data_IF_423701044916
#
_entry.id   IF_423701044916
#
_cell.length_a   1.000
_cell.length_b   1.000
_cell.length_c   1.000
_cell.angle_alpha   90.00
_cell.angle_beta   90.00
_cell.angle_gamma   90.00
#
_symmetry.space_group_name_H-M   'P 1'
#
loop_
_entity.id
_entity.type
_entity.pdbx_description
1 polymer ?
#
# COMPACT_ATOMS: atom_id res chain seq x y z
N UNK A 1 33.18 27.82 -51.10
CA UNK A 1 32.19 27.04 -49.70
C UNK A 1 31.49 28.36 -49.59
N UNK A 2 30.10 26.79 -49.88
CA UNK A 2 28.76 26.95 -49.41
C UNK A 2 28.39 27.74 -48.12
N UNK A 3 28.62 29.11 -48.13
CA UNK A 3 27.92 29.66 -46.65
C UNK A 3 26.66 29.73 -46.52
N UNK A 4 25.68 29.51 -47.75
CA UNK A 4 24.20 29.19 -47.10
C UNK A 4 23.96 27.92 -46.65
N UNK A 5 24.71 26.85 -47.23
CA UNK A 5 24.47 25.32 -46.48
C UNK A 5 25.11 25.56 -45.33
N UNK A 6 25.85 26.38 -44.78
CA UNK A 6 26.44 26.25 -43.47
C UNK A 6 25.26 27.20 -42.31
N UNK A 7 24.72 28.35 -42.85
CA UNK A 7 23.39 28.85 -42.10
C UNK A 7 22.25 28.22 -41.96
N UNK A 8 22.04 26.99 -42.86
CA UNK A 8 20.52 26.21 -43.10
C UNK A 8 21.29 25.18 -42.08
N UNK A 9 22.09 24.65 -42.10
CA UNK A 9 22.34 23.64 -40.80
C UNK A 9 22.67 24.07 -40.06
N UNK A 10 23.00 24.98 -39.86
CA UNK A 10 22.91 25.67 -38.25
C UNK A 10 21.73 25.83 -37.55
N UNK A 11 21.15 26.45 -38.61
CA UNK A 11 19.37 26.73 -37.76
C UNK A 11 19.14 25.33 -37.35
N UNK A 12 19.12 23.82 -38.47
CA UNK A 12 18.28 23.33 -38.63
C UNK A 12 18.88 22.40 -37.41
N UNK A 13 20.27 22.35 -37.08
CA UNK A 13 21.05 21.95 -35.22
C UNK A 13 20.28 22.99 -34.37
N UNK A 14 20.12 23.99 -34.67
CA UNK A 14 19.85 24.89 -33.14
C UNK A 14 18.11 24.54 -33.07
N UNK A 15 17.62 24.34 -33.79
CA UNK A 15 15.75 23.66 -33.95
C UNK A 15 15.99 22.36 -33.49
N UNK A 16 16.77 21.60 -33.85
CA UNK A 16 16.52 19.98 -33.24
C UNK A 16 17.28 20.15 -31.74
N UNK A 17 18.45 20.77 -31.34
CA UNK A 17 18.95 21.34 -30.08
C UNK A 17 17.51 21.37 -29.26
N UNK A 18 16.59 22.85 -29.36
CA UNK A 18 15.50 23.74 -29.23
C UNK A 18 14.55 22.10 -28.62
N UNK A 19 14.31 21.63 -29.73
CA UNK A 19 13.35 20.24 -29.85
C UNK A 19 13.79 19.07 -28.32
N UNK A 20 14.41 19.12 -28.47
CA UNK A 20 15.26 17.99 -27.77
C UNK A 20 15.80 18.67 -26.34
N UNK A 21 16.09 20.02 -26.11
CA UNK A 21 16.48 20.44 -24.52
C UNK A 21 15.28 21.02 -23.85
N UNK A 22 14.13 21.76 -24.67
CA UNK A 22 12.94 22.62 -24.12
C UNK A 22 12.24 21.70 -23.27
N UNK A 23 11.79 19.96 -23.53
CA UNK A 23 10.84 19.73 -22.86
C UNK A 23 11.46 18.61 -22.29
N UNK A 24 12.59 18.32 -21.95
CA UNK A 24 14.26 17.96 -20.72
C UNK A 24 13.82 19.61 -19.56
N UNK A 25 14.32 20.64 -19.80
CA UNK A 25 14.17 21.66 -18.65
C UNK A 25 12.79 22.24 -18.45
N UNK A 26 11.49 22.05 -19.41
CA UNK A 26 10.15 22.07 -19.07
C UNK A 26 10.00 20.91 -18.07
N UNK A 27 10.05 19.74 -18.29
CA UNK A 27 10.25 18.69 -17.11
C UNK A 27 10.13 19.61 -15.59
N UNK A 28 11.51 20.04 -15.86
CA UNK A 28 12.21 20.16 -14.45
C UNK A 28 11.39 21.48 -13.51
N UNK A 29 10.72 22.33 -14.49
CA UNK A 29 9.82 23.30 -13.44
C UNK A 29 8.30 22.97 -13.29
N UNK A 30 7.76 22.11 -13.54
CA UNK A 30 7.14 21.80 -12.43
C UNK A 30 7.81 21.88 -11.20
N UNK A 31 7.85 23.12 -10.47
CA UNK A 31 7.87 23.31 -9.14
C UNK A 31 7.46 22.53 -8.24
N UNK A 32 8.52 21.58 -7.41
CA UNK A 32 8.29 20.26 -6.54
C UNK A 32 7.12 21.49 -5.69
N UNK A 33 5.67 21.27 -6.02
CA UNK A 33 4.78 21.70 -5.17
C UNK A 33 5.04 21.28 -3.71
N UNK A 34 4.58 22.01 -2.79
CA UNK A 34 4.98 20.79 -1.09
C UNK A 34 3.84 20.55 -1.22
N UNK A 35 2.91 19.78 -2.36
CA UNK A 35 2.07 18.76 -2.28
C UNK A 35 3.18 17.43 -3.05
N UNK A 36 3.68 17.83 -3.88
CA UNK A 36 4.95 16.63 -4.23
C UNK A 36 6.00 16.56 -3.37
N UNK A 37 6.59 16.98 -2.48
CA UNK A 37 7.07 16.87 -1.28
C UNK A 37 6.19 16.20 -0.38
N UNK A 38 4.94 16.26 0.35
CA UNK A 38 4.27 15.83 1.34
C UNK A 38 3.99 14.16 0.62
N UNK A 39 3.69 13.98 -0.63
CA UNK A 39 3.33 12.98 -1.44
C UNK A 39 4.78 11.91 -1.52
N UNK A 40 5.80 12.22 -1.36
CA UNK A 40 7.32 11.62 -1.78
C UNK A 40 7.11 11.24 -0.04
N UNK A 41 7.46 12.18 0.88
CA UNK A 41 7.10 11.53 2.16
C UNK A 41 6.31 10.42 2.71
N UNK A 42 4.84 10.96 2.20
CA UNK A 42 3.80 9.71 2.16
C UNK A 42 4.25 8.30 1.57
N UNK A 43 4.94 8.65 0.39
CA UNK A 43 4.55 7.16 -0.56
C UNK A 43 6.16 6.67 0.28
N UNK A 44 7.39 7.44 1.10
CA UNK A 44 8.44 6.66 1.72
C UNK A 44 7.94 6.23 3.16
N UNK A 45 7.15 6.39 3.92
CA UNK A 45 6.39 6.12 5.30
C UNK A 45 5.60 4.63 4.78
N UNK A 46 4.90 5.24 4.45
CA UNK A 46 4.17 3.96 3.49
C UNK A 46 5.05 2.79 3.07
N UNK A 47 6.31 2.97 2.22
CA UNK A 47 6.93 1.68 2.45
C UNK A 47 7.88 1.22 3.33
N UNK A 48 7.93 2.01 4.21
CA UNK A 48 8.60 1.48 5.83
C UNK A 48 7.18 0.54 6.56
N UNK A 49 6.11 1.17 6.78
CA UNK A 49 5.25 0.11 7.13
C UNK A 49 5.23 -0.93 6.12
N UNK A 50 5.15 -1.33 5.32
CA UNK A 50 5.30 -2.59 4.13
C UNK A 50 6.62 -3.11 4.54
N UNK A 51 7.69 -2.53 4.92
CA UNK A 51 8.82 -3.21 5.11
C UNK A 51 8.70 -3.93 6.52
N UNK A 52 8.25 -2.97 7.47
CA UNK A 52 7.47 -3.26 9.18
C UNK A 52 6.34 -4.70 8.87
N UNK A 53 5.38 -4.60 8.10
CA UNK A 53 4.32 -5.90 7.74
C UNK A 53 5.06 -7.50 7.46
N UNK A 54 6.48 -6.82 5.98
CA UNK A 54 6.99 -8.07 5.90
C UNK A 54 7.52 -8.57 6.84
N UNK A 55 8.26 -8.21 7.95
CA UNK A 55 9.52 -8.26 8.94
C UNK A 55 8.19 -9.58 9.85
N UNK A 56 6.89 -8.80 10.09
CA UNK A 56 5.68 -9.42 11.32
C UNK A 56 5.62 -10.56 10.58
N UNK A 57 5.30 -10.93 9.48
CA UNK A 57 4.69 -12.56 8.80
C UNK A 57 5.89 -12.95 8.48
N UNK A 58 6.99 -12.35 8.03
CA UNK A 58 8.39 -13.14 8.45
C UNK A 58 8.47 -13.75 10.02
N UNK A 59 8.49 -13.31 10.65
CA UNK A 59 9.16 -13.34 12.17
C UNK A 59 7.83 -14.51 12.50
N UNK A 60 6.27 -14.08 12.37
CA UNK A 60 5.48 -15.05 12.41
C UNK A 60 5.78 -16.33 12.12
N UNK A 61 5.90 -16.55 10.81
CA UNK A 61 6.09 -17.75 10.15
C UNK A 61 7.37 -18.48 10.67
N UNK A 62 8.74 -17.76 10.80
CA UNK A 62 9.76 -18.45 12.01
C UNK A 62 9.19 -18.86 13.07
N UNK A 63 8.32 -18.18 13.81
CA UNK A 63 7.79 -18.30 15.02
C UNK A 63 6.76 -20.15 15.01
N UNK A 64 6.07 -20.57 13.89
CA UNK A 64 5.34 -21.09 13.84
C UNK A 64 6.16 -22.21 13.28
N UNK A 65 7.37 -21.71 12.18
CA UNK A 65 8.39 -23.02 12.44
C UNK A 65 9.07 -23.85 13.28
N UNK A 66 9.14 -23.33 14.32
CA UNK A 66 9.83 -23.37 15.29
C UNK A 66 8.92 -23.82 16.38
N UNK A 67 7.80 -24.23 16.27
CA UNK A 67 6.03 -24.51 17.11
C UNK A 67 6.30 -23.71 18.30
N UNK A 68 6.69 -22.41 18.45
CA UNK A 68 5.78 -21.85 19.19
C UNK A 68 5.02 -21.04 19.12
N UNK A 69 4.09 -21.36 18.15
CA UNK A 69 2.77 -20.85 17.75
C UNK A 69 1.94 -22.21 17.39
N UNK A 70 0.45 -22.39 17.64
CA UNK A 70 -0.42 -23.18 17.19
C UNK A 70 -0.70 -22.69 15.99
N UNK A 71 -1.62 -23.49 14.65
CA UNK A 71 -1.83 -23.46 13.49
C UNK A 71 -2.97 -22.67 13.48
N UNK A 72 -3.47 -22.63 14.49
CA UNK A 72 -4.87 -21.90 15.07
C UNK A 72 -5.15 -20.08 14.70
N UNK A 73 -3.72 -20.07 15.67
CA UNK A 73 -3.22 -18.76 16.22
C UNK A 73 -2.24 -18.11 14.93
N UNK A 74 -1.28 -19.15 14.45
CA UNK A 74 -0.80 -19.01 13.47
C UNK A 74 -1.50 -18.01 11.84
N UNK A 75 -2.52 -18.97 11.69
CA UNK A 75 -3.58 -19.01 10.65
C UNK A 75 -4.42 -17.43 10.53
N UNK A 76 -4.97 -17.03 12.04
CA UNK A 76 -5.17 -15.89 12.72
C UNK A 76 -4.85 -14.44 12.56
N UNK A 77 -3.10 -14.74 13.01
CA UNK A 77 -2.29 -13.71 13.21
C UNK A 77 -2.17 -13.71 11.81
N UNK A 78 -1.84 -14.03 10.65
CA UNK A 78 -1.20 -13.99 9.38
C UNK A 78 -1.77 -13.46 9.12
N UNK A 79 -3.40 -14.02 8.74
CA UNK A 79 -3.92 -13.14 7.44
C UNK A 79 -4.79 -12.36 8.54
N UNK A 80 -4.22 -11.39 9.50
CA UNK A 80 -4.21 -9.96 10.12
C UNK A 80 -3.40 -9.20 9.47
N UNK A 81 -2.37 -9.82 9.50
CA UNK A 81 -0.88 -8.96 8.83
C UNK A 81 -0.83 -8.73 7.32
N UNK A 82 -1.57 -10.28 6.51
CA UNK A 82 -1.59 -9.84 5.02
C UNK A 82 -2.72 -9.00 4.61
N UNK A 83 -3.61 -8.67 5.29
CA UNK A 83 -4.65 -7.81 5.10
C UNK A 83 -4.04 -6.24 5.26
N UNK A 84 -3.50 -6.12 6.36
CA UNK A 84 -2.55 -4.86 6.63
C UNK A 84 -1.65 -4.81 5.14
N UNK A 85 -0.52 -5.51 4.72
CA UNK A 85 -0.17 -5.84 3.93
C UNK A 85 -0.96 -5.14 2.52
N UNK A 86 -1.98 -5.67 2.19
CA UNK A 86 -2.95 -5.61 0.90
C UNK A 86 -3.17 -3.70 1.51
N UNK A 87 -3.85 -3.37 2.43
CA UNK A 87 -4.23 -1.89 2.62
C UNK A 87 -2.74 -0.97 2.29
N UNK A 88 -1.78 -1.56 3.27
CA UNK A 88 -0.67 -0.61 2.56
C UNK A 88 -0.30 -0.39 0.91
N UNK A 89 -0.45 -1.74 0.12
CA UNK A 89 -0.35 -1.49 -1.20
C UNK A 89 -1.31 -0.78 -2.02
N UNK A 90 -2.16 -0.96 -1.57
CA UNK A 90 -3.35 -0.08 -2.05
C UNK A 90 -3.32 1.25 -1.56
N UNK A 91 -2.90 2.09 -1.08
CA UNK A 91 -2.51 3.06 -0.93
C UNK A 91 -1.21 3.61 -0.72
N UNK A 92 -0.32 2.71 -1.26
CA UNK A 92 0.97 2.72 -2.19
C UNK A 92 0.12 3.55 -3.90
N UNK A 93 -0.50 2.66 -4.31
CA UNK A 93 -0.72 2.65 -5.59
C UNK A 93 -2.00 4.25 -5.96
N UNK A 94 -2.86 3.94 -4.99
CA UNK A 94 -3.67 5.58 -5.04
C UNK A 94 -2.81 6.80 -4.86
N UNK A 95 -1.29 6.96 -4.49
CA UNK A 95 -0.23 7.79 -4.45
C UNK A 95 0.55 8.02 -5.99
N UNK A 96 0.25 7.27 -6.54
CA UNK A 96 0.85 7.04 -7.89
C UNK A 96 -0.11 7.90 -8.86
N UNK A 97 0.90 9.09 -9.10
CA UNK A 97 0.41 9.62 -10.50
C UNK A 97 -0.19 9.07 -11.87
N UNK A 98 0.22 8.05 -12.19
CA UNK A 98 -0.13 6.83 -13.34
C UNK A 98 -1.50 6.25 -13.03
N UNK A 99 -1.71 6.09 -11.93
CA UNK A 99 -3.00 5.90 -11.31
C UNK A 99 -3.89 6.64 -10.42
N UNK A 100 -3.50 7.72 -10.23
CA UNK A 100 -4.52 8.62 -9.59
C UNK A 100 -5.75 9.11 -10.40
N UNK A 101 -5.83 8.44 -11.49
CA UNK A 101 -7.34 9.13 -12.48
C UNK A 101 -8.53 8.30 -11.48
N UNK A 102 -8.06 7.55 -10.91
CA UNK A 102 -9.61 6.76 -9.84
C UNK A 102 -9.84 7.99 -8.41
N UNK A 103 -11.00 8.63 -8.77
CA UNK A 103 -11.27 9.33 -7.50
C UNK A 103 -11.47 9.03 -5.79
N UNK A 104 -10.27 7.48 -5.13
CA UNK A 104 -10.45 7.11 -4.12
C UNK A 104 -10.08 8.64 -3.40
N UNK A 105 -11.11 8.60 -2.16
CA UNK A 105 -11.07 9.45 -1.07
C UNK A 105 -9.15 9.03 -0.23
N UNK A 106 -8.70 10.02 -0.73
CA UNK A 106 -7.32 9.79 -0.02
C UNK A 106 -7.09 9.54 1.19
N UNK A 107 -6.53 7.97 1.37
CA UNK A 107 -6.53 7.65 3.15
C UNK A 107 -5.57 8.71 3.75
N UNK A 108 -4.89 9.74 4.12
CA UNK A 108 -4.23 10.69 4.68
C UNK A 108 -4.52 11.74 4.18
N UNK A 109 -5.19 13.11 5.65
CA UNK A 109 -5.68 14.04 4.70
C UNK A 109 -3.98 14.99 4.42
N UNK A 110 -4.35 15.97 3.23
CA UNK A 110 -3.62 17.18 2.91
C UNK A 110 -2.73 17.50 3.93
N UNK A 111 -3.71 17.90 5.41
CA UNK A 111 -3.36 19.21 6.45
C UNK A 111 -1.80 18.38 7.41
N UNK A 112 -1.46 17.08 7.20
CA UNK A 112 -0.33 16.38 7.94
C UNK A 112 0.83 17.48 8.25
N UNK A 113 0.91 18.24 9.10
CA UNK A 113 2.22 19.14 9.08
C UNK A 113 3.49 18.37 9.27
N UNK A 114 3.43 17.54 10.07
CA UNK A 114 4.93 17.09 10.92
C UNK A 114 4.78 15.53 10.87
N UNK A 115 5.62 14.54 10.66
CA UNK A 115 6.34 13.38 10.87
C UNK A 115 4.92 12.44 11.44
N UNK A 116 5.14 12.78 12.96
CA UNK A 116 3.79 11.86 13.77
C UNK A 116 2.71 11.86 13.32
N UNK A 117 2.46 13.02 12.88
CA UNK A 117 0.82 13.16 12.59
C UNK A 117 0.39 12.47 11.28
N UNK A 118 1.62 12.35 10.01
CA UNK A 118 1.55 11.24 9.38
C UNK A 118 1.32 9.70 9.49
N UNK A 119 2.28 9.50 10.67
CA UNK A 119 2.68 8.05 10.80
C UNK A 119 1.03 7.78 11.05
N UNK A 120 0.36 8.68 12.26
CA UNK A 120 -0.57 8.16 12.86
C UNK A 120 -1.81 8.07 12.18
N UNK A 121 -2.14 9.15 10.91
CA UNK A 121 -2.76 8.95 10.38
C UNK A 121 -2.74 7.71 8.91
N UNK A 122 -1.38 6.86 8.70
CA UNK A 122 -1.54 6.39 8.18
C UNK A 122 -1.61 4.33 9.12
N UNK A 123 -1.52 4.74 10.16
CA UNK A 123 -1.87 3.81 11.14
C UNK A 123 -3.06 3.31 11.42
N UNK A 124 -4.06 4.98 11.05
CA UNK A 124 -5.58 4.82 11.84
C UNK A 124 -5.96 4.68 10.16
N UNK A 125 -6.08 4.95 9.32
CA UNK A 125 -5.99 4.33 8.36
C UNK A 125 -6.20 3.37 7.59
N UNK A 126 -5.25 2.35 7.91
CA UNK A 126 -5.36 1.47 7.39
C UNK A 126 -5.95 0.33 8.65
N UNK A 127 -6.16 0.75 10.08
CA UNK A 127 -6.58 -0.19 10.42
C UNK A 127 -8.05 -0.02 10.49
N UNK A 128 -8.91 1.08 10.32
CA UNK A 128 -10.09 1.49 9.87
C UNK A 128 -10.36 0.99 8.16
N UNK A 129 -9.67 0.43 7.30
CA UNK A 129 -9.95 -0.60 5.99
C UNK A 129 -9.98 -1.46 6.96
N UNK A 130 -8.87 -2.07 7.44
CA UNK A 130 -9.03 -3.97 8.05
C UNK A 130 -10.21 -4.23 8.28
N UNK A 131 -10.78 -3.31 9.42
CA UNK A 131 -12.19 -3.30 9.98
C UNK A 131 -13.33 -3.48 9.17
N UNK A 132 -13.00 -2.31 8.36
CA UNK A 132 -14.26 -2.29 7.23
C UNK A 132 -14.38 -3.93 6.04
N UNK A 133 -13.76 -3.99 5.98
CA UNK A 133 -13.10 -5.27 5.33
C UNK A 133 -13.51 -6.55 6.04
N UNK A 134 -13.06 -6.47 7.24
CA UNK A 134 -14.07 -8.10 8.09
C UNK A 134 -15.39 -8.07 8.44
N UNK A 135 -15.37 -6.77 8.69
CA UNK A 135 -17.20 -6.35 8.90
C UNK A 135 -18.26 -6.83 7.74
N UNK A 136 -17.24 -6.81 6.25
CA UNK A 136 -18.03 -7.01 4.88
C UNK A 136 -17.91 -8.15 4.75
N UNK A 137 -17.23 -9.37 4.89
CA UNK A 137 -17.04 -10.40 5.53
C UNK A 137 -18.09 -11.18 6.18
N UNK A 138 -18.29 -10.86 7.39
CA UNK A 138 -18.67 -10.89 8.53
C UNK A 138 -20.88 -10.74 8.01
N UNK A 139 -20.67 -9.95 6.99
CA UNK A 139 -21.69 -9.71 6.30
C UNK A 139 -22.09 -10.77 5.49
N UNK A 140 -21.65 -11.04 4.53
CA UNK A 140 -21.20 -12.23 3.75
C UNK A 140 -21.15 -13.51 3.95
N UNK A 141 -20.99 -13.92 5.42
CA UNK A 141 -20.94 -15.13 5.94
C UNK A 141 -22.36 -15.28 7.05
N UNK A 142 -23.31 -16.07 6.44
CA UNK A 142 -24.86 -16.37 7.38
C UNK A 142 -24.36 -16.74 8.11
N UNK A 143 -24.80 -16.97 9.76
CA UNK A 143 -24.45 -17.44 11.01
C UNK A 143 -24.94 -19.06 10.57
N UNK A 144 -23.47 -19.79 10.43
CA UNK A 144 -23.77 -21.44 10.51
C UNK A 144 -24.34 -21.75 11.95
N UNK A 145 -25.75 -21.92 12.36
CA UNK A 145 -25.83 -22.85 13.28
C UNK A 145 -25.40 -23.53 13.71
N UNK A 146 -24.61 -23.96 14.70
CA UNK A 146 -24.45 -25.27 15.27
C UNK A 146 -24.36 -24.39 16.85
N UNK A 147 -25.27 -25.02 17.34
CA UNK A 147 -25.08 -26.40 18.28
C UNK A 147 -25.95 -27.27 18.16
N UNK A 148 -26.00 -29.02 17.94
CA UNK A 148 -26.22 -29.79 18.27
C UNK A 148 -24.95 -30.32 19.05
N UNK A 149 -24.75 -29.96 20.04
CA UNK A 149 -23.73 -31.11 21.35
C UNK A 149 -25.09 -31.93 21.42
N UNK A 150 -24.81 -33.17 20.76
CA UNK A 150 -25.92 -34.41 21.05
C UNK A 150 -25.08 -35.34 21.90
N UNK A 151 -25.00 -34.98 22.88
CA UNK A 151 -24.65 -35.68 24.52
C UNK A 151 -25.49 -36.84 24.69
N UNK A 152 -24.94 -37.82 23.69
CA UNK A 152 -25.50 -39.34 23.72
C UNK A 152 -24.93 -40.04 24.28
N UNK A 153 -24.88 -39.68 25.99
CA UNK A 153 -23.67 -40.62 27.04
C UNK A 153 -24.84 -41.91 26.81
N UNK A 154 -23.78 -43.13 26.68
CA UNK A 154 -24.25 -44.45 26.48
C UNK A 154 -23.38 -44.83 27.07
N UNK A 155 -22.87 -45.01 28.64
CA UNK A 155 -22.76 -46.39 29.42
C UNK A 155 -21.82 -47.23 28.46
N UNK A 156 -20.42 -47.08 29.63
CA UNK A 156 -19.75 -47.89 29.96
C UNK A 156 -19.61 -49.30 29.65
N UNK A 157 -17.88 -49.57 30.40
CA UNK A 157 -17.73 -51.29 29.48
C UNK A 157 -18.36 -52.18 31.01
N UNK A 158 -18.05 -53.82 30.84
CA UNK A 158 -17.61 -54.71 31.42
C UNK A 158 -18.38 -55.81 30.89
N UNK A 159 -17.89 -56.98 30.14
CA UNK A 159 -17.30 -58.16 30.31
C UNK A 159 -16.67 -58.81 29.25
#
# INVERSE_FOLDING_TARGET
>A
MSTEGLIFALILTVGCVVMVVLPLFTRRQSTASVDDQLRDKQRERLHMYYDRTLRNIRDLDEDHALGKINEDEYQAERELWMQRGVQVLKALDALDPATASSAAPAMIPATAVDDAEVDRAIDAGIEAAVRAYRAQQAAEQPPTDQPTVDQATAEQPSR
#
